data_IF_877524104134
#
_entry.id   IF_877524104134
#
_cell.length_a   1.000
_cell.length_b   1.000
_cell.length_c   1.000
_cell.angle_alpha   90.00
_cell.angle_beta   90.00
_cell.angle_gamma   90.00
#
_symmetry.space_group_name_H-M   'P 1'
#
loop_
_entity.id
_entity.type
_entity.pdbx_description
1 polymer ?
#
# COMPACT_ATOMS: atom_id res chain seq x y z
N UNK A 1 -4.45 -3.45 15.05
CA UNK A 1 -3.09 -3.44 15.44
C UNK A 1 -2.99 -2.31 14.16
N UNK A 2 -1.93 -1.88 14.30
CA UNK A 2 -1.21 -0.71 13.56
C UNK A 2 0.17 -1.22 13.06
N UNK A 3 -0.18 -1.08 11.88
CA UNK A 3 1.00 -1.45 11.08
C UNK A 3 1.77 0.03 9.65
N UNK A 4 2.49 -0.14 9.99
CA UNK A 4 3.74 0.82 8.91
C UNK A 4 4.04 -0.13 7.83
N UNK A 5 3.51 0.29 6.81
CA UNK A 5 3.98 -1.08 5.51
C UNK A 5 4.94 0.33 4.96
N UNK A 6 6.10 -0.18 4.71
CA UNK A 6 7.35 0.41 3.64
C UNK A 6 7.84 -0.44 2.37
N UNK A 7 7.57 0.40 1.71
CA UNK A 7 7.95 0.08 0.20
C UNK A 7 9.25 1.10 -0.27
N UNK A 8 10.07 0.84 -0.39
CA UNK A 8 11.70 1.86 -0.48
C UNK A 8 11.79 1.71 -2.27
N UNK A 9 10.69 1.17 -3.11
CA UNK A 9 11.17 0.61 -4.31
C UNK A 9 10.54 1.60 -5.00
N UNK A 10 11.40 2.48 -5.89
CA UNK A 10 10.81 3.69 -6.59
C UNK A 10 10.34 3.35 -7.80
N UNK A 11 10.29 2.08 -8.61
CA UNK A 11 9.58 1.71 -9.84
C UNK A 11 8.35 0.95 -9.35
N UNK A 12 8.27 0.85 -7.90
CA UNK A 12 6.61 0.28 -7.85
C UNK A 12 5.76 1.58 -6.98
N UNK A 13 4.58 1.87 -8.15
CA UNK A 13 3.70 2.40 -7.35
C UNK A 13 2.60 1.58 -6.65
N UNK A 14 2.09 1.80 -5.32
CA UNK A 14 0.86 0.76 -4.63
C UNK A 14 -0.03 0.69 -5.58
N UNK A 15 -0.48 1.58 -6.37
CA UNK A 15 -1.93 1.72 -7.08
C UNK A 15 -1.19 1.45 -8.76
N UNK A 16 -0.12 0.60 -8.68
CA UNK A 16 -0.07 0.32 -10.46
C UNK A 16 -0.31 -1.27 -10.61
N UNK A 17 0.18 -1.31 -12.22
CA UNK A 17 -0.57 -2.81 -12.80
C UNK A 17 0.76 -4.01 -12.51
N UNK A 18 1.95 -3.75 -12.11
CA UNK A 18 2.56 -4.61 -11.83
C UNK A 18 2.11 -5.82 -10.62
N UNK A 19 3.08 -7.05 -11.01
CA UNK A 19 2.81 -7.55 -9.65
C UNK A 19 3.20 -7.25 -8.58
N UNK A 20 4.23 -6.75 -7.94
CA UNK A 20 4.55 -5.65 -7.18
C UNK A 20 3.50 -4.53 -6.62
N UNK A 21 2.92 -4.04 -7.31
CA UNK A 21 2.14 -3.13 -7.06
C UNK A 21 0.32 -3.84 -6.65
N UNK A 22 0.40 -5.07 -7.41
CA UNK A 22 -0.63 -5.73 -6.72
C UNK A 22 -0.06 -6.40 -5.68
N UNK A 23 0.63 -7.30 -5.14
CA UNK A 23 1.18 -7.86 -3.95
C UNK A 23 0.80 -6.34 -2.62
N UNK A 24 1.42 -5.43 -2.85
CA UNK A 24 1.02 -4.61 -1.96
C UNK A 24 -0.49 -3.91 -1.51
N UNK A 25 -1.32 -4.08 -2.96
CA UNK A 25 -2.73 -3.50 -2.24
C UNK A 25 -3.25 -4.86 -1.63
N UNK A 26 -3.16 -5.82 -2.16
CA UNK A 26 -4.26 -7.21 -1.77
C UNK A 26 -3.53 -7.54 -0.35
N UNK A 27 -2.06 -7.26 -0.02
CA UNK A 27 -1.94 -7.20 1.37
C UNK A 27 -2.33 -6.32 2.36
N UNK A 28 -2.48 -5.02 1.95
CA UNK A 28 -2.69 -3.85 2.63
C UNK A 28 -4.24 -4.15 2.72
N UNK A 29 -5.25 -4.54 1.79
CA UNK A 29 -6.31 -4.49 1.98
C UNK A 29 -6.74 -5.71 2.72
N UNK A 30 -6.33 -6.63 2.49
CA UNK A 30 -6.83 -8.14 3.34
C UNK A 30 -6.66 -7.95 4.62
N UNK A 31 -4.91 -6.49 4.73
CA UNK A 31 -5.17 -6.53 6.87
C UNK A 31 -5.86 -5.60 7.39
N UNK A 32 -6.07 -4.79 6.74
CA UNK A 32 -7.42 -3.67 6.80
C UNK A 32 -8.88 -4.46 6.95
N UNK A 33 -8.96 -5.48 6.26
CA UNK A 33 -10.12 -6.08 6.20
C UNK A 33 -10.24 -6.85 7.61
N UNK A 34 -9.05 -7.36 8.38
CA UNK A 34 -8.84 -7.79 9.67
C UNK A 34 -8.70 -6.97 10.89
N UNK A 35 -9.29 -5.66 10.49
CA UNK A 35 -9.48 -4.56 11.46
C UNK A 35 -7.90 -3.93 11.78
N UNK A 36 -6.53 -3.83 10.72
CA UNK A 36 -5.64 -3.55 11.06
C UNK A 36 -5.93 -1.98 10.66
N UNK A 37 -4.93 -0.68 11.52
CA UNK A 37 -4.76 0.71 11.02
C UNK A 37 -3.30 0.22 10.34
N UNK A 38 -3.45 0.34 8.74
CA UNK A 38 -2.20 0.55 7.89
C UNK A 38 -2.00 1.89 7.38
N UNK A 39 -0.78 2.44 7.65
CA UNK A 39 -0.13 3.17 6.90
C UNK A 39 1.01 3.11 5.74
N UNK A 40 1.64 3.63 4.46
CA UNK A 40 1.93 2.87 3.80
C UNK A 40 2.77 4.09 3.17
N UNK A 41 4.38 3.92 3.38
CA UNK A 41 5.02 4.92 2.86
C UNK A 41 5.86 4.52 2.03
N UNK A 42 5.75 5.05 0.80
CA UNK A 42 6.24 4.64 -0.41
C UNK A 42 7.11 5.96 -1.27
N UNK A 43 8.36 5.96 -1.67
CA UNK A 43 8.45 7.28 -2.65
C UNK A 43 7.81 7.59 -4.14
N UNK A 44 6.60 6.52 -4.06
CA UNK A 44 6.61 6.85 -5.12
C UNK A 44 4.64 6.08 -5.33
N UNK A 45 3.97 7.20 -4.28
CA UNK A 45 2.12 6.61 -3.94
C UNK A 45 1.53 6.83 -4.99
N UNK A 46 1.65 7.05 -5.93
CA UNK A 46 0.62 6.45 -7.27
C UNK A 46 -0.79 7.53 -7.42
N UNK A 47 -2.24 7.24 -7.52
CA UNK A 47 -3.29 7.82 -7.81
C UNK A 47 -4.10 7.30 -6.29
N UNK A 48 -3.48 7.09 -5.54
CA UNK A 48 -4.18 6.52 -4.41
C UNK A 48 -5.65 5.67 -4.47
N UNK A 49 -6.39 5.18 -5.97
CA UNK A 49 -7.38 4.15 -5.55
C UNK A 49 -6.71 2.79 -5.40
N UNK A 50 -7.70 2.32 -4.78
CA UNK A 50 -7.76 0.79 -4.30
C UNK A 50 -7.14 0.22 -3.02
N UNK A 51 -6.27 1.29 -2.53
CA UNK A 51 -5.86 0.54 -1.27
C UNK A 51 -6.67 1.64 -0.20
N UNK A 52 -7.04 0.43 0.54
CA UNK A 52 -8.01 0.99 1.93
C UNK A 52 -7.18 1.60 3.21
N UNK A 53 -5.55 1.22 3.03
CA UNK A 53 -4.30 1.66 4.03
C UNK A 53 -4.60 3.79 3.69
N UNK A 54 -4.05 4.18 5.00
CA UNK A 54 -3.42 5.45 4.55
C UNK A 54 -2.23 5.74 3.86
N UNK A 55 -2.21 6.19 2.62
CA UNK A 55 -0.59 6.65 1.95
C UNK A 55 -0.30 7.93 2.21
N UNK A 56 1.24 7.63 2.65
CA UNK A 56 2.25 8.37 2.98
C UNK A 56 3.00 9.15 1.98
N UNK A 57 3.75 9.88 1.65
CA UNK A 57 4.81 10.70 0.47
C UNK A 57 5.58 10.51 1.06
#
# INVERSE_FOLDING_TARGET
MRIAYVSADRGVAPTGSNGASTHIRELVNAVVARGAEVKLLTPRPGDGRGIDGELID
#
